data_IF_884489747245
#
_entry.id   IF_884489747245
#
_cell.length_a   1.000
_cell.length_b   1.000
_cell.length_c   1.000
_cell.angle_alpha   90.00
_cell.angle_beta   90.00
_cell.angle_gamma   90.00
#
_symmetry.space_group_name_H-M   'P 1'
#
loop_
_entity.id
_entity.type
_entity.pdbx_description
1 polymer ?
#
# COMPACT_ATOMS: atom_id res chain seq x y z
N UNK A 1 8.73 7.77 7.06
CA UNK A 1 8.09 7.31 5.60
C UNK A 1 7.16 6.36 5.65
N UNK A 2 5.81 7.11 4.73
CA UNK A 2 4.77 6.50 4.03
C UNK A 2 4.60 5.78 3.04
N UNK A 3 4.22 4.46 2.97
CA UNK A 3 4.34 3.81 2.03
C UNK A 3 2.85 3.47 2.14
N UNK A 4 2.00 3.60 0.55
CA UNK A 4 0.75 3.03 0.18
C UNK A 4 0.90 2.22 -0.98
N UNK A 5 -0.02 0.78 -0.39
CA UNK A 5 0.28 -0.31 -1.60
C UNK A 5 -1.66 -0.14 -2.67
N UNK A 6 -1.10 -0.11 -3.77
CA UNK A 6 -2.08 0.26 -4.57
C UNK A 6 -2.53 -0.87 -5.70
N UNK A 7 -3.85 -0.68 -6.40
CA UNK A 7 -3.87 -1.38 -7.29
C UNK A 7 -4.62 -0.33 -8.68
N UNK A 8 -4.32 -0.93 -10.35
CA UNK A 8 -5.54 -0.39 -10.71
C UNK A 8 -6.44 -0.34 -10.84
N UNK A 9 -7.35 0.33 -11.13
CA UNK A 9 -9.17 0.19 -10.78
C UNK A 9 -9.46 0.40 -9.14
N UNK A 10 -8.85 0.45 -8.25
CA UNK A 10 -8.97 0.91 -6.90
C UNK A 10 -9.52 1.99 -6.39
N UNK A 11 -11.23 2.50 -6.24
CA UNK A 11 -11.51 3.27 -6.17
C UNK A 11 -11.24 4.26 -4.27
N UNK A 12 -10.91 3.39 -3.88
CA UNK A 12 -10.34 3.08 -2.24
C UNK A 12 -9.12 3.72 -2.45
N UNK A 13 -8.21 3.64 -3.26
CA UNK A 13 -6.59 3.83 -3.68
C UNK A 13 -6.84 5.86 -3.64
N UNK A 14 -7.59 5.71 -4.88
CA UNK A 14 -7.21 7.09 -5.54
C UNK A 14 -8.06 8.27 -4.35
N UNK A 15 -9.31 7.26 -3.50
CA UNK A 15 -9.41 7.92 -2.33
C UNK A 15 -8.53 8.93 -1.14
N UNK A 16 -8.15 7.71 -1.07
CA UNK A 16 -6.57 7.87 -0.19
C UNK A 16 -5.36 8.17 -0.39
N UNK A 17 -5.30 8.54 -1.73
CA UNK A 17 -4.23 9.67 -2.60
C UNK A 17 -4.68 10.91 -2.91
N UNK A 18 -5.74 11.20 -3.08
CA UNK A 18 -6.68 12.79 -2.97
C UNK A 18 -6.61 13.33 -1.45
N UNK A 19 -6.74 12.11 -0.58
CA UNK A 19 -7.22 12.77 0.57
C UNK A 19 -5.23 13.38 1.21
N UNK A 20 -4.58 12.20 0.57
CA UNK A 20 -2.74 13.07 1.29
C UNK A 20 -2.49 13.78 0.34
N UNK A 21 -2.95 14.00 -0.79
CA UNK A 21 -2.39 15.09 -1.63
C UNK A 21 -3.28 16.47 -1.04
N UNK A 22 -4.49 16.49 -0.26
CA UNK A 22 -4.96 17.61 0.65
C UNK A 22 -4.44 17.89 1.79
N UNK A 23 -3.91 17.17 2.65
CA UNK A 23 -3.26 17.28 3.44
C UNK A 23 -1.74 17.50 3.43
N UNK A 24 -0.82 17.55 2.34
CA UNK A 24 0.49 17.57 1.86
C UNK A 24 1.21 16.43 2.64
N UNK A 25 0.71 15.49 2.64
CA UNK A 25 1.52 14.46 3.30
C UNK A 25 2.33 13.76 2.38
N UNK A 26 3.20 13.38 1.87
CA UNK A 26 4.78 12.48 1.54
C UNK A 26 4.10 10.79 1.54
N UNK A 27 3.79 10.14 0.73
CA UNK A 27 4.27 8.95 0.40
C UNK A 27 4.94 8.47 -0.96
N UNK A 28 4.95 6.87 -0.66
CA UNK A 28 5.80 6.33 -1.77
C UNK A 28 4.55 5.00 -2.24
N UNK A 29 4.37 5.53 -3.37
CA UNK A 29 3.23 4.17 -4.12
C UNK A 29 3.58 2.80 -4.53
N UNK A 30 3.55 2.49 -4.36
CA UNK A 30 3.70 0.44 -4.31
C UNK A 30 2.61 -0.11 -4.96
N UNK A 31 3.31 -1.09 -6.08
CA UNK A 31 1.92 -2.08 -6.60
C UNK A 31 1.71 -3.52 -5.64
N UNK A 32 0.80 -3.22 -5.48
CA UNK A 32 -0.04 -4.66 -4.85
C UNK A 32 0.37 -5.57 -5.27
N UNK A 33 0.44 -5.92 -6.19
CA UNK A 33 0.94 -6.91 -6.89
C UNK A 33 2.32 -7.59 -6.38
N UNK A 34 3.26 -7.07 -5.58
CA UNK A 34 4.17 -7.00 -5.36
C UNK A 34 3.96 -7.96 -4.09
N UNK A 35 2.85 -7.79 -2.84
CA UNK A 35 2.32 -8.50 -2.25
C UNK A 35 1.69 -9.70 -2.03
N UNK A 36 1.08 -10.28 -3.58
CA UNK A 36 0.61 -11.57 -3.68
C UNK A 36 2.04 -12.39 -4.46
N UNK A 37 2.88 -11.79 -5.19
CA UNK A 37 4.08 -12.83 -5.88
C UNK A 37 4.92 -12.94 -4.56
N UNK A 38 5.71 -13.85 -4.02
CA UNK A 38 6.81 -13.94 -3.68
C UNK A 38 7.94 -13.80 -4.17
N UNK A 39 8.04 -12.47 -4.86
CA UNK A 39 9.17 -11.91 -5.70
C UNK A 39 10.15 -12.16 -4.31
N UNK A 40 11.40 -12.32 -5.25
CA UNK A 40 12.82 -12.46 -4.04
C UNK A 40 13.38 -11.77 -3.55
N UNK A 41 12.91 -10.35 -3.95
CA UNK A 41 12.56 -8.82 -3.86
C UNK A 41 12.34 -8.52 -2.36
N UNK A 42 11.58 -8.94 -1.72
CA UNK A 42 10.26 -8.23 -0.86
C UNK A 42 11.23 -7.60 0.67
N UNK A 43 11.49 -6.38 0.28
CA UNK A 43 11.60 -5.59 1.88
C UNK A 43 10.47 -5.81 2.91
N UNK A 44 11.27 -5.50 3.84
CA UNK A 44 10.80 -5.13 5.23
C UNK A 44 9.17 -4.75 5.31
N UNK A 45 9.18 -3.86 4.45
CA UNK A 45 7.76 -2.98 4.17
C UNK A 45 6.99 -3.74 3.42
N UNK A 46 7.51 -4.76 2.47
CA UNK A 46 6.76 -5.77 1.76
C UNK A 46 6.14 -6.62 2.82
N UNK A 47 6.58 -6.95 3.79
CA UNK A 47 6.41 -8.20 4.70
C UNK A 47 5.43 -7.60 5.68
N UNK A 48 5.24 -6.27 5.85
CA UNK A 48 4.57 -5.59 7.32
C UNK A 48 3.32 -5.26 6.17
N UNK A 49 3.01 -4.75 4.58
CA UNK A 49 2.10 -4.62 4.13
C UNK A 49 1.34 -5.78 3.39
N UNK A 50 2.46 -6.96 3.67
CA UNK A 50 1.39 -8.57 3.41
C UNK A 50 0.53 -8.77 4.82
N UNK A 51 1.16 -8.55 5.74
CA UNK A 51 0.64 -8.91 7.17
C UNK A 51 -0.59 -7.82 7.43
N UNK A 52 -0.43 -6.64 6.92
CA UNK A 52 -1.65 -5.40 6.98
C UNK A 52 -2.65 -6.06 5.90
N UNK A 53 -2.55 -6.34 4.58
CA UNK A 53 -2.93 -6.93 3.60
C UNK A 53 -4.29 -7.78 4.81
N UNK A 54 -3.70 -9.05 5.20
CA UNK A 54 -4.07 -10.18 5.59
C UNK A 54 -5.11 -9.61 6.71
N UNK A 55 -4.92 -8.52 7.56
CA UNK A 55 -5.50 -8.16 8.30
C UNK A 55 -6.54 -7.62 8.33
N UNK A 56 -6.65 -7.15 6.94
CA UNK A 56 -7.92 -6.43 6.34
C UNK A 56 -8.51 -6.98 5.63
N UNK A 57 -8.49 -8.28 5.15
CA UNK A 57 -9.25 -9.40 4.28
C UNK A 57 -8.50 -9.26 3.33
N UNK A 58 -7.54 -8.73 3.08
CA UNK A 58 -6.67 -8.77 1.44
C UNK A 58 -7.26 -7.24 0.94
N UNK A 59 -8.03 -5.99 1.47
CA UNK A 59 -8.69 -5.09 0.85
C UNK A 59 -7.31 -4.45 0.86
N UNK A 60 -7.29 -3.23 -0.81
CA UNK A 60 -6.64 -2.31 -0.82
C UNK A 60 -7.53 -0.54 -0.67
N UNK A 61 -6.59 0.25 -0.42
CA UNK A 61 -5.71 0.34 0.35
C UNK A 61 -4.45 -0.23 1.84
N UNK A 62 -3.38 -0.65 1.39
CA UNK A 62 -2.36 -0.90 2.36
C UNK A 62 -1.40 0.63 2.87
N UNK A 63 -1.43 0.79 4.37
CA UNK A 63 -0.78 1.71 4.58
C UNK A 63 0.45 1.29 5.47
N UNK A 64 1.74 1.41 5.27
CA UNK A 64 2.82 1.34 6.14
C UNK A 64 3.65 2.50 6.54
N UNK A 65 3.35 3.04 7.72
CA UNK A 65 4.55 4.19 8.59
C UNK A 65 5.50 3.11 9.08
N UNK A 66 6.67 3.29 8.05
CA UNK A 66 8.46 3.42 8.83
C UNK A 66 8.99 4.62 9.00
#
# INVERSE_FOLDING_TARGET
MRYIYTAPACPKCESLKERYKTQGLEYIEKDADRLKNPAIDRDDIDVEAFVQLSMQNMVLPVEVNK
#
